data_IF_314036304792
#
_entry.id   IF_314036304792
#
_cell.length_a   1.000
_cell.length_b   1.000
_cell.length_c   1.000
_cell.angle_alpha   90.00
_cell.angle_beta   90.00
_cell.angle_gamma   90.00
#
_symmetry.space_group_name_H-M   'P 1'
#
loop_
_entity.id
_entity.type
_entity.pdbx_description
1 polymer ?
#
# COMPACT_ATOMS: atom_id res chain seq x y z
N UNK A 1 52.14 -16.36 -9.85
CA UNK A 1 52.32 -15.47 -9.14
C UNK A 1 53.65 -15.95 -7.89
N UNK A 2 52.97 -17.14 -7.05
CA UNK A 2 54.04 -17.32 -6.48
C UNK A 2 55.37 -17.34 -6.77
N UNK A 3 55.96 -18.08 -7.68
CA UNK A 3 57.05 -18.30 -8.63
C UNK A 3 57.54 -17.17 -8.92
N UNK A 4 57.31 -15.95 -8.84
CA UNK A 4 57.30 -14.55 -9.29
C UNK A 4 58.17 -13.82 -7.81
N UNK A 5 57.23 -14.16 -6.32
CA UNK A 5 57.92 -14.23 -5.20
C UNK A 5 59.03 -14.22 -5.04
N UNK A 6 59.06 -15.98 -5.14
CA UNK A 6 60.20 -17.12 -5.14
C UNK A 6 61.49 -16.54 -5.84
N UNK A 7 60.85 -16.13 -6.72
CA UNK A 7 62.20 -15.33 -8.11
C UNK A 7 62.30 -14.12 -8.09
N UNK A 8 61.93 -13.18 -7.41
CA UNK A 8 62.41 -11.56 -7.19
C UNK A 8 62.35 -11.55 -5.24
N UNK A 9 63.76 -10.30 -5.70
CA UNK A 9 64.56 -10.21 -4.57
C UNK A 9 63.65 -8.97 -3.66
N UNK A 10 62.12 -9.79 -3.24
CA UNK A 10 61.35 -8.47 -1.91
C UNK A 10 62.23 -8.58 -0.69
N UNK A 11 62.24 -8.01 0.32
CA UNK A 11 62.02 -8.32 1.77
C UNK A 11 61.61 -8.99 2.64
N UNK A 12 61.79 -9.81 3.46
CA UNK A 12 61.54 -11.04 4.02
C UNK A 12 59.83 -10.72 4.78
N UNK A 13 59.69 -9.33 5.19
CA UNK A 13 58.29 -8.66 5.77
C UNK A 13 57.08 -8.95 4.50
N UNK A 14 57.66 -8.52 3.71
CA UNK A 14 57.19 -7.92 2.31
C UNK A 14 56.17 -8.59 1.72
N UNK A 15 57.09 -10.00 1.75
CA UNK A 15 56.84 -11.50 1.06
C UNK A 15 56.10 -12.18 2.16
N UNK A 16 56.21 -12.33 4.09
CA UNK A 16 55.23 -12.61 4.70
C UNK A 16 53.93 -12.46 4.33
N UNK A 17 53.54 -11.06 3.98
CA UNK A 17 52.21 -9.92 4.05
C UNK A 17 51.44 -10.57 2.70
N UNK A 18 52.46 -10.27 1.57
CA UNK A 18 51.95 -11.37 0.28
C UNK A 18 51.08 -12.25 0.49
N UNK A 19 52.49 -13.35 1.14
CA UNK A 19 52.07 -15.23 1.26
C UNK A 19 50.62 -15.14 2.16
N UNK A 20 50.49 -13.81 3.09
CA UNK A 20 49.34 -13.97 4.20
C UNK A 20 48.26 -13.43 3.43
N UNK A 21 48.49 -12.35 2.24
CA UNK A 21 46.95 -11.95 1.83
C UNK A 21 46.53 -13.14 0.56
N UNK A 22 47.70 -13.74 0.08
CA UNK A 22 47.43 -14.84 -1.36
C UNK A 22 46.93 -16.14 -0.70
N UNK A 23 46.73 -16.35 0.85
CA UNK A 23 45.99 -17.41 1.90
C UNK A 23 44.71 -16.81 2.00
N UNK A 24 44.73 -15.77 2.69
CA UNK A 24 43.06 -15.05 2.54
C UNK A 24 42.56 -14.84 1.25
N UNK A 25 43.19 -14.67 0.72
CA UNK A 25 42.24 -15.00 -1.14
C UNK A 25 42.17 -16.65 -1.38
N UNK A 26 42.99 -17.28 -1.15
CA UNK A 26 42.22 -19.05 -1.69
C UNK A 26 41.69 -19.10 -0.56
N UNK A 27 41.57 -18.80 1.20
CA UNK A 27 40.07 -19.28 1.61
C UNK A 27 38.91 -18.21 1.19
N UNK A 28 38.85 -17.27 0.61
CA UNK A 28 37.69 -16.68 0.21
C UNK A 28 37.22 -16.98 -1.10
N UNK A 29 38.19 -17.66 -1.91
CA UNK A 29 37.86 -18.38 -3.28
C UNK A 29 37.33 -19.82 -2.85
N UNK A 30 37.99 -20.53 -2.06
CA UNK A 30 37.11 -21.30 -1.66
C UNK A 30 35.88 -21.87 -0.67
N UNK A 31 35.91 -20.74 -0.15
CA UNK A 31 34.39 -20.48 0.58
C UNK A 31 33.56 -20.38 -0.53
N UNK A 32 33.74 -19.32 -1.61
CA UNK A 32 32.91 -18.94 -2.53
C UNK A 32 32.71 -20.12 -3.57
N UNK A 33 33.61 -21.07 -3.69
CA UNK A 33 33.63 -22.35 -4.06
C UNK A 33 32.42 -22.84 -3.43
N UNK A 34 32.96 -23.35 -2.26
CA UNK A 34 31.86 -23.94 -1.45
C UNK A 34 30.81 -23.90 -1.46
N UNK A 35 30.25 -22.59 -1.55
CA UNK A 35 29.01 -21.49 -1.81
C UNK A 35 28.28 -22.15 -2.93
N UNK A 36 29.03 -21.42 -3.93
CA UNK A 36 28.60 -22.36 -4.97
C UNK A 36 28.22 -24.08 -5.66
N UNK A 37 28.70 -24.46 -4.93
CA UNK A 37 28.49 -25.60 -4.65
C UNK A 37 27.06 -26.33 -4.06
N UNK A 38 26.87 -25.64 -3.06
CA UNK A 38 25.69 -25.73 -2.26
C UNK A 38 24.69 -25.15 -3.06
N UNK A 39 24.99 -23.98 -4.02
CA UNK A 39 23.77 -23.79 -5.17
C UNK A 39 23.82 -24.67 -6.21
N UNK A 40 24.47 -25.21 -6.61
CA UNK A 40 24.35 -26.33 -7.69
C UNK A 40 24.25 -27.58 -7.48
N UNK A 41 24.10 -28.28 -6.21
CA UNK A 41 24.30 -30.24 -5.76
C UNK A 41 22.43 -30.12 -5.76
N UNK A 42 21.77 -28.26 -5.63
CA UNK A 42 20.21 -28.99 -5.40
C UNK A 42 20.21 -29.09 -7.01
N UNK A 43 19.88 -30.46 -7.59
CA UNK A 43 19.42 -30.58 -8.78
C UNK A 43 18.60 -29.61 -9.71
N UNK A 44 18.66 -28.76 -10.79
CA UNK A 44 17.88 -28.28 -11.50
C UNK A 44 18.24 -28.94 -12.69
N UNK A 45 16.79 -29.85 -13.07
CA UNK A 45 16.23 -29.48 -14.30
C UNK A 45 15.88 -27.83 -14.98
N UNK A 46 16.14 -27.57 -16.02
CA UNK A 46 15.89 -25.99 -16.47
C UNK A 46 17.01 -25.09 -16.10
N UNK A 47 17.65 -24.85 -17.70
CA UNK A 47 18.34 -23.43 -18.18
C UNK A 47 18.06 -21.99 -17.13
N UNK A 48 19.42 -21.75 -17.06
CA UNK A 48 20.11 -20.53 -16.11
C UNK A 48 19.15 -19.41 -16.53
N UNK A 49 18.16 -19.10 -16.36
CA UNK A 49 17.53 -17.74 -15.84
C UNK A 49 17.35 -18.02 -14.21
N UNK A 50 18.37 -16.81 -13.75
CA UNK A 50 18.50 -16.80 -11.79
C UNK A 50 16.76 -16.77 -11.34
N UNK A 51 16.18 -18.04 -11.38
CA UNK A 51 15.34 -18.25 -10.51
C UNK A 51 15.39 -17.93 -9.25
N UNK A 52 15.42 -16.62 -8.60
CA UNK A 52 14.83 -16.28 -7.18
C UNK A 52 13.62 -16.87 -7.27
N UNK A 53 13.12 -17.69 -6.34
CA UNK A 53 12.19 -18.28 -6.30
C UNK A 53 11.05 -17.23 -6.17
N UNK A 54 9.46 -17.20 -6.63
CA UNK A 54 8.83 -16.00 -6.67
C UNK A 54 8.89 -15.60 -4.94
N UNK A 55 8.75 -16.18 -4.05
CA UNK A 55 8.62 -15.81 -2.82
C UNK A 55 9.85 -15.72 -1.98
N UNK A 56 11.11 -15.79 -2.17
CA UNK A 56 12.04 -14.83 -1.47
C UNK A 56 12.23 -13.47 -2.52
N UNK A 57 12.14 -13.38 -3.68
CA UNK A 57 12.47 -12.12 -4.55
C UNK A 57 10.90 -11.09 -3.66
N UNK A 58 9.83 -11.47 -3.69
CA UNK A 58 8.84 -11.27 -2.99
C UNK A 58 9.17 -10.59 -1.24
N UNK A 59 9.81 -11.75 -0.53
CA UNK A 59 10.33 -11.05 1.00
C UNK A 59 11.10 -10.17 0.92
N UNK A 60 12.23 -10.52 -0.29
CA UNK A 60 13.49 -9.53 -0.07
C UNK A 60 13.09 -7.97 -0.96
N UNK A 61 11.84 -7.63 -1.39
CA UNK A 61 10.73 -6.81 -2.18
C UNK A 61 10.63 -6.13 -1.21
N UNK A 62 9.28 -6.64 -0.20
CA UNK A 62 8.35 -6.40 0.97
C UNK A 62 9.40 -6.14 2.16
N UNK A 63 10.74 -6.62 2.69
CA UNK A 63 11.80 -6.11 3.77
C UNK A 63 12.37 -4.88 2.88
N UNK A 64 12.59 -4.81 1.70
CA UNK A 64 12.99 -3.72 1.02
C UNK A 64 12.19 -2.20 1.23
N UNK A 65 10.73 -2.66 0.71
CA UNK A 65 9.64 -1.47 0.87
C UNK A 65 10.02 -1.05 2.34
N UNK A 66 9.86 -2.15 3.76
CA UNK A 66 9.58 -1.40 4.27
C UNK A 66 10.33 -1.01 5.10
N UNK A 67 11.58 -1.02 4.52
CA UNK A 67 12.69 -0.37 5.24
C UNK A 67 12.58 1.19 4.32
N UNK A 68 12.72 1.10 3.74
CA UNK A 68 12.44 2.50 3.06
C UNK A 68 11.15 3.23 3.96
N UNK A 69 9.88 2.68 4.11
CA UNK A 69 8.88 3.10 4.66
C UNK A 69 8.99 3.82 5.96
N UNK A 70 9.76 2.54 6.85
CA UNK A 70 9.95 3.05 8.07
C UNK A 70 11.24 4.15 8.01
N UNK A 71 12.17 4.65 7.09
CA UNK A 71 13.35 5.73 7.06
C UNK A 71 12.43 6.65 7.02
N UNK A 72 11.07 6.73 5.76
CA UNK A 72 10.38 7.98 5.75
C UNK A 72 9.63 8.20 6.54
N UNK A 73 9.07 7.49 7.40
CA UNK A 73 8.29 7.46 8.71
C UNK A 73 9.05 8.44 9.84
N UNK A 74 10.48 8.00 9.92
CA UNK A 74 11.53 8.82 10.74
C UNK A 74 11.86 9.78 10.44
N UNK A 75 11.69 10.16 9.03
CA UNK A 75 11.98 11.43 8.60
C UNK A 75 10.91 12.74 8.89
N UNK A 76 9.77 11.58 8.72
CA UNK A 76 8.42 12.96 9.22
C UNK A 76 8.99 13.25 10.41
N UNK A 77 8.70 12.07 11.36
CA UNK A 77 8.85 12.37 13.03
C UNK A 77 10.01 13.17 13.09
N UNK A 78 10.44 13.65 12.81
CA UNK A 78 12.63 14.16 12.86
C UNK A 78 11.91 15.60 12.47
N UNK A 79 10.78 15.69 11.52
CA UNK A 79 10.62 16.73 10.57
C UNK A 79 9.41 17.53 11.71
N UNK A 80 8.71 16.89 12.06
CA UNK A 80 7.73 17.14 13.31
C UNK A 80 8.55 17.79 14.25
N UNK A 81 9.36 17.48 14.65
CA UNK A 81 10.38 17.30 15.58
C UNK A 81 11.20 18.44 15.63
N UNK A 82 11.11 19.42 14.72
CA UNK A 82 12.39 20.37 14.22
C UNK A 82 13.41 20.25 14.57
N UNK A 83 13.99 18.62 14.37
CA UNK A 83 15.80 18.23 14.27
C UNK A 83 16.09 18.23 12.59
N UNK A 84 17.54 18.43 12.83
CA UNK A 84 17.97 18.30 11.30
C UNK A 84 18.16 17.68 10.49
N UNK A 85 17.79 17.18 9.33
CA UNK A 85 17.36 16.03 8.48
C UNK A 85 18.26 15.70 7.52
N UNK A 86 19.52 16.28 7.40
CA UNK A 86 19.95 15.94 6.28
C UNK A 86 20.94 14.47 6.54
N UNK A 87 20.96 14.13 7.09
CA UNK A 87 21.64 12.78 7.82
C UNK A 87 20.45 12.04 7.29
N UNK A 88 19.04 12.33 7.42
CA UNK A 88 18.17 10.93 7.28
C UNK A 88 17.83 11.19 5.65
N UNK A 89 17.85 11.97 5.27
CA UNK A 89 17.61 12.49 3.87
C UNK A 89 19.00 11.81 2.69
N UNK A 90 20.09 11.63 3.27
CA UNK A 90 21.03 11.41 2.87
C UNK A 90 21.00 9.74 3.19
N UNK A 91 20.35 9.44 4.26
CA UNK A 91 20.21 7.44 4.14
C UNK A 91 18.80 7.45 3.50
N UNK A 92 17.73 8.17 3.34
CA UNK A 92 16.71 7.88 2.14
C UNK A 92 16.99 7.66 0.93
N UNK A 93 17.83 8.26 0.35
CA UNK A 93 18.35 8.63 -0.93
C UNK A 93 19.22 6.66 -1.07
N UNK A 94 20.03 6.42 -0.01
CA UNK A 94 21.22 5.84 -0.44
C UNK A 94 19.89 4.14 -0.73
N UNK A 95 18.77 4.14 0.61
CA UNK A 95 18.09 3.23 0.38
C UNK A 95 17.46 3.23 -1.01
N UNK A 96 16.89 4.28 -1.35
CA UNK A 96 16.08 4.04 -3.02
C UNK A 96 16.88 4.16 -4.19
N UNK A 97 18.22 4.33 -3.91
CA UNK A 97 18.99 4.11 -5.07
C UNK A 97 19.62 2.32 -5.09
N UNK A 98 19.86 1.91 -3.90
CA UNK A 98 19.95 0.21 -3.35
C UNK A 98 18.77 -0.48 -3.91
N UNK A 99 17.57 0.27 -3.90
CA UNK A 99 16.18 -0.86 -3.98
C UNK A 99 16.24 -0.01 -5.34
N UNK A 100 16.56 0.58 -6.33
CA UNK A 100 16.06 0.53 -7.05
C UNK A 100 17.37 0.12 -8.13
N UNK A 101 18.55 -0.32 -8.24
CA UNK A 101 19.79 -0.68 -8.59
C UNK A 101 19.02 -2.35 -8.32
N UNK A 102 18.61 -2.90 -7.52
CA UNK A 102 18.04 -4.08 -7.42
C UNK A 102 16.45 -4.63 -8.16
N UNK A 103 16.15 -3.76 -9.03
CA UNK A 103 14.79 -3.56 -9.32
C UNK A 103 13.39 -3.32 -8.67
N UNK A 104 13.63 -3.10 -7.47
CA UNK A 104 12.46 -3.25 -6.41
C UNK A 104 11.62 -2.44 -6.43
N UNK A 105 11.68 -1.42 -6.65
CA UNK A 105 11.01 -0.24 -7.39
C UNK A 105 10.52 -0.28 -8.43
N UNK A 106 8.85 -0.54 -8.52
CA UNK A 106 8.57 -0.27 -9.81
C UNK A 106 8.30 1.36 -10.05
N UNK A 107 9.28 2.24 -10.89
CA UNK A 107 9.39 3.41 -11.06
C UNK A 107 7.59 4.20 -11.15
N UNK A 108 7.99 5.04 -9.79
CA UNK A 108 6.47 5.55 -10.17
C UNK A 108 5.35 6.17 -11.25
N UNK A 109 4.89 5.56 -11.87
CA UNK A 109 4.58 6.27 -13.43
C UNK A 109 3.95 4.98 -13.55
N UNK A 110 2.74 5.22 -13.82
CA UNK A 110 1.57 4.92 -14.75
C UNK A 110 1.84 3.63 -15.33
N UNK A 111 1.43 2.41 -14.86
CA UNK A 111 1.07 1.08 -16.02
C UNK A 111 -0.25 1.15 -15.82
N UNK A 112 -0.42 1.20 -16.79
CA UNK A 112 -1.62 0.98 -18.28
C UNK A 112 -1.23 -0.71 -18.47
N UNK A 113 -1.87 -1.31 -17.11
CA UNK A 113 -2.04 -2.93 -17.40
C UNK A 113 -3.09 -3.56 -18.45
N UNK A 114 -2.61 -4.32 -19.55
CA UNK A 114 -3.87 -4.61 -20.35
C UNK A 114 -4.90 -5.75 -19.85
N UNK A 115 -6.11 -5.56 -20.33
CA UNK A 115 -7.28 -6.24 -19.99
C UNK A 115 -6.95 -7.36 -20.79
N UNK A 116 -7.22 -9.09 -19.93
CA UNK A 116 -7.28 -10.20 -20.28
C UNK A 116 -6.76 -11.11 -19.27
N UNK A 117 -7.60 -11.52 -18.10
CA UNK A 117 -7.54 -13.07 -17.59
C UNK A 117 -8.88 -12.82 -17.09
N UNK A 118 -9.85 -13.29 -17.41
CA UNK A 118 -10.84 -14.41 -17.13
C UNK A 118 -10.13 -16.03 -16.13
N UNK A 119 -10.02 -15.76 -15.16
CA UNK A 119 -10.27 -17.10 -14.54
C UNK A 119 -10.96 -17.08 -12.85
N UNK A 120 -12.07 -17.50 -12.52
CA UNK A 120 -12.77 -17.76 -11.43
C UNK A 120 -11.89 -18.42 -10.51
N UNK A 121 -11.80 -18.07 -9.26
CA UNK A 121 -11.71 -18.66 -8.00
C UNK A 121 -12.48 -17.79 -6.66
N UNK A 122 -13.47 -18.78 -6.46
CA UNK A 122 -14.60 -18.44 -5.38
C UNK A 122 -13.86 -19.08 -4.53
N UNK A 123 -13.51 -18.37 -3.21
CA UNK A 123 -13.84 -19.28 -2.00
C UNK A 123 -12.93 -19.39 -0.90
N UNK A 124 -13.18 -18.62 0.08
CA UNK A 124 -12.78 -18.14 1.46
C UNK A 124 -12.03 -19.42 2.52
N UNK A 125 -11.15 -18.52 3.41
CA UNK A 125 -10.52 -18.96 3.81
C UNK A 125 -9.85 -18.18 5.42
N UNK A 126 -10.46 -17.71 5.79
CA UNK A 126 -10.25 -16.89 7.23
C UNK A 126 -8.63 -15.42 7.52
N UNK A 127 -9.01 -15.04 7.97
CA UNK A 127 -8.02 -14.01 9.04
C UNK A 127 -6.78 -13.25 8.59
N UNK A 128 -6.91 -12.69 7.28
CA UNK A 128 -6.55 -11.36 6.80
C UNK A 128 -6.61 -10.02 7.75
N UNK A 129 -5.58 -10.24 9.27
CA UNK A 129 -6.04 -8.78 10.14
C UNK A 129 -4.98 -8.01 8.76
N UNK A 130 -6.07 -6.94 8.58
CA UNK A 130 -5.77 -5.69 7.77
C UNK A 130 -5.06 -5.18 8.44
N UNK A 131 -3.65 -4.76 8.76
CA UNK A 131 -2.85 -3.78 9.41
C UNK A 131 -3.11 -2.09 8.98
N UNK A 132 -3.96 -2.47 7.69
CA UNK A 132 -4.17 -1.26 6.93
C UNK A 132 -5.85 -0.95 6.97
N UNK A 133 -6.02 -1.16 8.64
CA UNK A 133 -7.72 -0.29 8.64
C UNK A 133 -7.58 1.07 7.87
N UNK A 134 -7.55 1.54 6.70
CA UNK A 134 -8.09 2.98 6.04
C UNK A 134 -9.24 3.00 6.50
N UNK A 135 -9.33 4.31 7.35
CA UNK A 135 -9.89 5.19 7.69
C UNK A 135 -11.07 5.66 6.81
N UNK A 136 -12.43 4.82 7.23
CA UNK A 136 -13.28 4.75 5.89
C UNK A 136 -13.78 6.68 6.33
N UNK A 137 -13.25 7.73 5.18
CA UNK A 137 -13.86 8.95 5.13
C UNK A 137 -14.56 9.08 3.93
N UNK A 138 -15.30 7.90 3.96
CA UNK A 138 -15.98 8.08 2.31
C UNK A 138 -18.07 8.89 3.54
N UNK A 139 -18.22 9.67 2.74
CA UNK A 139 -19.55 10.18 3.04
C UNK A 139 -20.22 9.30 3.59
N UNK A 140 -21.32 9.56 4.69
CA UNK A 140 -22.00 8.95 5.42
C UNK A 140 -23.82 9.62 4.91
N UNK A 141 -23.75 11.11 4.49
CA UNK A 141 -24.62 11.32 4.88
C UNK A 141 -25.17 11.29 3.38
N UNK A 142 -26.49 10.76 3.23
CA UNK A 142 -27.18 11.02 2.15
C UNK A 142 -28.84 12.21 2.20
N UNK A 143 -28.61 12.55 0.65
CA UNK A 143 -29.51 13.71 0.49
C UNK A 143 -30.45 12.83 -0.30
N UNK A 144 -31.89 12.81 0.76
CA UNK A 144 -33.43 12.22 -0.13
C UNK A 144 -33.98 13.71 -0.86
N UNK A 145 -34.38 13.35 -2.07
CA UNK A 145 -35.72 14.50 -2.63
C UNK A 145 -36.69 13.90 -3.04
N UNK A 146 -38.07 14.43 -3.52
CA UNK A 146 -38.68 13.79 -4.10
C UNK A 146 -40.33 13.05 -3.16
N UNK A 147 -40.26 13.99 -2.49
CA UNK A 147 -41.22 13.29 -1.50
C UNK A 147 -42.13 14.63 -0.79
N UNK A 148 -43.28 14.66 -0.16
CA UNK A 148 -43.90 15.80 0.53
C UNK A 148 -43.58 16.17 1.77
N UNK A 149 -43.90 17.37 2.37
CA UNK A 149 -43.51 17.50 3.55
C UNK A 149 -43.69 16.73 4.82
N UNK A 150 -45.26 16.52 4.45
CA UNK A 150 -45.63 15.72 5.41
C UNK A 150 -44.92 14.20 5.79
N UNK A 151 -44.74 13.63 4.43
CA UNK A 151 -44.31 12.67 4.78
C UNK A 151 -43.07 12.72 5.65
N UNK A 152 -42.26 13.42 5.83
CA UNK A 152 -41.15 13.62 6.45
C UNK A 152 -41.23 12.38 7.53
N UNK A 153 -41.97 12.37 8.55
CA UNK A 153 -41.83 11.46 9.87
C UNK A 153 -41.42 9.86 9.36
N UNK A 154 -42.69 10.16 8.09
CA UNK A 154 -42.64 8.36 8.03
C UNK A 154 -41.03 8.19 6.87
N UNK A 155 -40.73 8.77 6.53
CA UNK A 155 -39.61 9.24 5.68
C UNK A 155 -38.02 8.47 6.58
N UNK A 156 -38.08 9.52 7.86
CA UNK A 156 -37.19 9.23 8.69
C UNK A 156 -37.78 7.85 9.19
N UNK A 157 -38.62 7.25 9.95
CA UNK A 157 -39.05 5.88 10.29
C UNK A 157 -38.26 5.31 9.20
N UNK A 158 -39.02 5.32 7.65
CA UNK A 158 -38.17 3.94 6.92
C UNK A 158 -36.69 4.39 6.47
N UNK A 159 -36.33 5.71 6.94
CA UNK A 159 -34.56 5.13 6.58
C UNK A 159 -33.60 4.80 7.98
N UNK A 160 -34.29 4.64 9.27
CA UNK A 160 -34.12 3.80 10.21
C UNK A 160 -34.10 2.46 9.77
N UNK A 161 -34.87 2.21 9.40
CA UNK A 161 -35.05 0.63 9.13
C UNK A 161 -33.66 0.21 8.14
N UNK A 162 -32.59 0.66 7.48
CA UNK A 162 -32.06 0.41 7.12
C UNK A 162 -30.48 0.27 7.94
N UNK A 163 -30.56 1.64 8.92
CA UNK A 163 -29.43 1.54 9.78
C UNK A 163 -29.53 2.10 10.57
N UNK A 164 -28.43 2.66 11.75
CA UNK A 164 -28.88 3.93 12.79
C UNK A 164 -28.40 5.23 12.27
N UNK A 165 -29.67 5.82 12.44
CA UNK A 165 -29.89 7.20 11.86
C UNK A 165 -28.89 8.23 13.40
N UNK A 166 -27.63 9.01 12.93
CA UNK A 166 -26.90 9.62 13.57
C UNK A 166 -27.38 11.21 13.84
N UNK A 167 -27.89 11.92 12.72
CA UNK A 167 -27.65 12.91 12.22
C UNK A 167 -28.92 12.83 11.10
N UNK A 168 -30.23 14.01 11.46
CA UNK A 168 -30.68 14.05 10.25
C UNK A 168 -31.18 16.08 10.42
N UNK A 169 -31.02 16.75 9.01
CA UNK A 169 -31.57 18.06 8.83
C UNK A 169 -32.55 17.97 7.71
N UNK A 170 -33.53 18.59 7.82
CA UNK A 170 -34.90 19.45 6.84
C UNK A 170 -34.78 20.76 6.38
N UNK A 171 -34.19 20.61 5.16
CA UNK A 171 -34.47 21.62 4.36
C UNK A 171 -36.02 22.16 3.87
N UNK A 172 -36.34 23.37 4.31
CA UNK A 172 -37.68 24.09 4.45
C UNK A 172 -37.98 24.37 2.99
N UNK A 173 -37.09 24.73 2.16
CA UNK A 173 -36.58 25.49 1.17
C UNK A 173 -36.66 24.45 0.03
N UNK A 174 -36.41 23.72 0.39
CA UNK A 174 -36.58 22.38 -0.89
C UNK A 174 -36.89 21.10 0.03
N UNK A 175 -38.01 20.76 -0.47
CA UNK A 175 -38.30 19.68 -0.14
C UNK A 175 -37.33 18.05 0.12
N UNK A 176 -35.86 18.39 0.55
CA UNK A 176 -35.06 17.23 0.66
C UNK A 176 -34.94 17.06 2.45
N UNK A 177 -34.57 15.91 2.63
CA UNK A 177 -33.70 15.39 3.74
C UNK A 177 -32.49 14.89 3.51
N UNK A 178 -31.59 15.35 4.58
CA UNK A 178 -30.36 14.99 4.33
C UNK A 178 -30.28 14.22 5.70
N UNK A 179 -29.83 12.92 5.34
CA UNK A 179 -29.78 12.00 6.73
C UNK A 179 -28.34 11.50 6.91
N UNK A 180 -28.14 11.36 8.05
CA UNK A 180 -26.34 11.17 8.66
C UNK A 180 -26.60 9.37 9.00
N UNK A 181 -26.07 8.64 8.54
CA UNK A 181 -26.04 7.10 8.97
C UNK A 181 -24.82 6.86 9.63
N UNK A 182 -24.55 6.20 11.38
CA UNK A 182 -23.58 5.59 11.98
C UNK A 182 -22.58 4.86 11.03
N UNK A 183 -22.76 4.02 10.22
CA UNK A 183 -21.58 3.29 9.38
C UNK A 183 -22.23 3.51 7.48
N UNK A 184 -20.91 3.37 6.83
CA UNK A 184 -21.06 3.56 5.74
C UNK A 184 -22.03 2.09 4.99
N UNK A 185 -22.11 1.43 5.46
CA UNK A 185 -22.50 0.15 5.17
C UNK A 185 -23.82 0.39 5.07
N UNK A 186 -24.88 1.07 6.33
CA UNK A 186 -25.98 1.40 6.32
C UNK A 186 -26.48 2.13 5.16
N UNK A 187 -25.77 2.89 4.94
CA UNK A 187 -25.84 4.28 4.08
C UNK A 187 -25.66 3.80 2.81
N UNK A 188 -25.20 3.25 2.47
CA UNK A 188 -25.11 2.42 1.28
C UNK A 188 -26.33 1.26 1.17
N UNK A 189 -26.74 0.88 1.85
CA UNK A 189 -28.44 -0.46 2.07
C UNK A 189 -29.48 0.39 1.73
N UNK A 190 -29.47 1.76 2.24
CA UNK A 190 -30.49 2.98 2.25
C UNK A 190 -30.65 3.43 1.02
N UNK A 191 -29.25 3.72 0.11
CA UNK A 191 -28.88 4.16 -1.48
C UNK A 191 -29.56 3.51 -2.02
N UNK A 192 -29.53 1.87 -1.94
CA UNK A 192 -29.63 0.99 -2.90
C UNK A 192 -31.23 0.61 -2.35
N UNK A 193 -31.97 0.72 -1.44
CA UNK A 193 -33.51 -0.09 -1.32
C UNK A 193 -34.37 0.88 -0.45
N UNK A 194 -33.53 2.49 -0.34
CA UNK A 194 -34.72 3.33 0.40
C UNK A 194 -35.27 3.81 -1.00
N UNK A 195 -34.58 3.99 -2.14
CA UNK A 195 -35.61 4.67 -3.11
C UNK A 195 -36.93 4.44 -3.87
N UNK A 196 -37.32 3.25 -3.29
CA UNK A 196 -39.22 2.94 -2.95
C UNK A 196 -39.68 3.41 -1.60
N UNK A 197 -40.26 4.07 -1.71
CA UNK A 197 -41.43 4.05 -0.53
C UNK A 197 -42.58 4.25 -1.30
N UNK A 198 -43.32 3.90 -0.30
CA UNK A 198 -44.70 3.43 -0.79
C UNK A 198 -44.78 2.67 -2.50
N UNK A 199 -45.54 3.70 -3.25
CA UNK A 199 -45.63 3.82 -4.68
C UNK A 199 -44.65 5.03 -5.69
N UNK A 200 -43.98 5.50 -4.22
CA UNK A 200 -43.24 6.94 -5.16
C UNK A 200 -41.81 6.27 -4.74
N UNK A 201 -41.13 6.86 -6.32
CA UNK A 201 -39.53 6.98 -6.22
C UNK A 201 -39.01 8.16 -6.19
N UNK A 202 -38.48 7.80 -4.89
CA UNK A 202 -37.36 8.94 -4.33
C UNK A 202 -36.23 9.28 -4.92
N UNK A 203 -35.77 10.29 -5.19
CA UNK A 203 -33.91 10.47 -5.43
C UNK A 203 -33.09 10.24 -4.49
N UNK A 204 -32.00 9.80 -4.62
CA UNK A 204 -31.39 9.48 -3.07
C UNK A 204 -29.72 9.60 -3.62
N UNK A 205 -28.91 11.03 -3.23
CA UNK A 205 -27.79 10.94 -3.75
C UNK A 205 -26.80 10.80 -1.99
N UNK A 206 -25.73 10.90 -2.91
CA UNK A 206 -24.71 11.35 -1.74
C UNK A 206 -24.88 12.96 -1.70
N UNK A 207 -24.74 13.17 0.18
CA UNK A 207 -24.66 14.67 0.43
C UNK A 207 -23.39 15.40 -0.14
N UNK A 208 -23.07 16.46 -0.74
CA UNK A 208 -21.99 17.22 -0.91
C UNK A 208 -22.18 18.83 -0.71
N UNK A 209 -21.85 19.06 0.62
CA UNK A 209 -21.43 20.06 1.14
C UNK A 209 -21.51 21.30 0.34
N UNK A 210 -20.65 21.38 -0.64
CA UNK A 210 -20.38 22.08 -1.68
C UNK A 210 -21.68 22.94 -2.83
N UNK A 211 -22.17 21.24 -3.16
CA UNK A 211 -23.10 21.47 -4.00
C UNK A 211 -24.32 22.07 -3.26
N UNK A 212 -24.74 21.79 -2.08
CA UNK A 212 -25.93 21.97 -1.06
C UNK A 212 -25.73 23.89 -0.78
N UNK A 213 -24.66 24.02 -0.58
CA UNK A 213 -24.23 25.79 -0.52
C UNK A 213 -24.58 26.60 -1.21
N UNK A 214 -24.53 26.11 -2.71
CA UNK A 214 -25.01 27.17 -3.98
C UNK A 214 -26.35 27.35 -4.54
N UNK A 215 -27.18 26.24 -3.17
CA UNK A 215 -28.77 26.50 -3.60
C UNK A 215 -29.13 27.55 -2.68
N UNK A 216 -28.21 27.54 -1.34
CA UNK A 216 -28.83 28.88 -0.12
C UNK A 216 -28.16 30.28 -0.34
N UNK A 217 -27.25 30.48 -1.05
CA UNK A 217 -26.85 31.65 -1.35
C UNK A 217 -27.63 32.69 -2.51
N UNK A 218 -28.76 31.89 -3.08
CA UNK A 218 -29.23 32.71 -3.61
C UNK A 218 -30.76 33.31 -3.38
N UNK A 219 -30.87 33.72 -1.43
CA UNK A 219 -31.97 34.23 -1.52
C UNK A 219 -31.50 35.80 -0.93
#
# INVERSE_FOLDING_TARGET
>A
LIEKLEKGNFPSEQRAEILSTIRGFQENIETMRKDLKTVVIKPANTTTTLKVSPQMVKRTREETQKQILDAELDMFNQEQEGKDTSELQKRVMELKNKAHNLGLLANNGVLRLPRNSTRYRTGRGRGGFNPHSTVDHRPTKLLISGFESDDKAEILEHFSKFGEVVDHVWDEATPALVVQFKTRKDAETAMAKGRNFQDRLMTITWFNPAQNMGIRSSG
#
